data_IF_828705337256
#
_entry.id   IF_828705337256
#
_cell.length_a   1.000
_cell.length_b   1.000
_cell.length_c   1.000
_cell.angle_alpha   90.00
_cell.angle_beta   90.00
_cell.angle_gamma   90.00
#
_symmetry.space_group_name_H-M   'P 1'
#
loop_
_entity.id
_entity.type
_entity.pdbx_description
1 polymer ?
#
# COMPACT_ATOMS: atom_id res chain seq x y z
N UNK A 1 -0.26 -1.16 -16.98
CA UNK A 1 0.81 -0.21 -15.51
C UNK A 1 2.48 -1.15 -15.88
N UNK A 2 2.45 -2.86 -16.15
CA UNK A 2 3.50 -3.04 -16.65
C UNK A 2 4.19 -2.50 -17.72
N UNK A 3 3.35 -2.45 -18.83
CA UNK A 3 3.67 -1.63 -20.44
C UNK A 3 4.23 -0.22 -20.09
N UNK A 4 3.37 0.60 -19.18
CA UNK A 4 4.27 1.81 -18.70
C UNK A 4 5.70 1.95 -18.47
N UNK A 5 6.21 0.69 -17.42
CA UNK A 5 7.14 0.57 -16.96
C UNK A 5 7.94 -0.67 -17.18
N UNK A 6 8.71 -0.52 -18.56
CA UNK A 6 9.43 -1.71 -18.71
C UNK A 6 10.32 -2.52 -18.27
N UNK A 7 11.50 -1.42 -17.45
CA UNK A 7 11.80 -1.85 -16.60
C UNK A 7 12.16 -2.57 -15.22
N UNK A 8 10.62 -2.50 -15.02
CA UNK A 8 9.88 -2.99 -13.47
C UNK A 8 9.01 -4.27 -14.28
N UNK A 9 8.81 -4.27 -15.54
CA UNK A 9 7.78 -5.69 -15.77
C UNK A 9 7.53 -6.86 -15.47
N UNK A 10 9.25 -7.10 -15.20
CA UNK A 10 9.38 -8.79 -14.54
C UNK A 10 8.58 -8.33 -12.84
N UNK A 11 9.58 -7.77 -12.24
CA UNK A 11 8.99 -7.39 -10.96
C UNK A 11 7.10 -7.21 -10.51
N UNK A 12 6.80 -6.61 -11.67
CA UNK A 12 5.76 -6.35 -11.86
C UNK A 12 4.59 -8.05 -11.60
N UNK A 13 5.30 -8.55 -12.59
CA UNK A 13 4.63 -10.26 -13.02
C UNK A 13 4.97 -11.06 -11.82
N UNK A 14 5.82 -10.54 -11.16
CA UNK A 14 6.57 -11.70 -10.62
C UNK A 14 5.12 -11.54 -9.12
N UNK A 15 5.05 -10.21 -8.34
CA UNK A 15 4.29 -9.71 -7.77
C UNK A 15 2.75 -10.16 -8.09
N UNK A 16 2.63 -9.85 -9.02
CA UNK A 16 0.93 -10.54 -9.23
C UNK A 16 0.64 -12.00 -9.95
N UNK A 17 1.73 -12.53 -9.80
CA UNK A 17 1.57 -14.19 -10.13
C UNK A 17 1.45 -14.73 -8.27
N UNK A 18 2.55 -13.80 -7.38
CA UNK A 18 1.83 -14.52 -5.54
C UNK A 18 0.59 -14.11 -5.65
N UNK A 19 0.10 -12.85 -5.77
CA UNK A 19 -1.21 -12.83 -5.64
C UNK A 19 -2.48 -13.69 -6.46
N UNK A 20 -1.96 -14.08 -7.38
CA UNK A 20 -2.74 -15.15 -8.15
C UNK A 20 -2.89 -16.25 -7.66
N UNK A 21 -1.47 -16.65 -6.94
CA UNK A 21 -1.12 -18.59 -6.92
C UNK A 21 -1.41 -18.85 -5.53
N UNK A 22 -1.04 -17.65 -4.16
CA UNK A 22 -1.42 -18.39 -2.65
C UNK A 22 -2.73 -17.66 -2.74
N UNK A 23 -4.13 -18.30 -2.53
CA UNK A 23 -5.41 -17.58 -2.20
C UNK A 23 -5.93 -18.86 -0.80
N UNK A 24 -5.08 -18.60 0.37
CA UNK A 24 -5.79 -19.35 1.15
C UNK A 24 -6.35 -18.31 2.60
N UNK A 25 -6.83 -17.42 1.80
CA UNK A 25 -7.94 -16.28 3.19
C UNK A 25 -9.26 -15.86 1.87
N UNK A 26 -9.82 -15.33 2.74
CA UNK A 26 -10.84 -14.88 2.32
C UNK A 26 -10.29 -13.00 2.70
N UNK A 27 -10.07 -11.84 1.44
CA UNK A 27 -9.99 -10.93 1.25
C UNK A 27 -11.26 -10.15 0.96
N UNK A 28 -10.90 -8.68 2.17
CA UNK A 28 -11.51 -7.73 1.76
C UNK A 28 -11.66 -7.71 0.53
N UNK A 29 -10.43 -7.05 -0.30
CA UNK A 29 -10.31 -6.84 -1.66
C UNK A 29 -10.38 -4.63 -1.98
N UNK A 30 -10.86 -4.27 -0.97
CA UNK A 30 -10.72 -3.07 -0.61
C UNK A 30 -10.82 -2.05 0.38
N UNK A 31 -9.67 -2.83 1.37
CA UNK A 31 -9.01 -2.63 2.85
C UNK A 31 -8.70 -1.34 2.48
N UNK A 32 -9.09 -0.02 2.65
CA UNK A 32 -8.83 1.14 2.45
C UNK A 32 -9.49 2.06 3.39
N UNK A 33 -8.98 3.03 3.77
CA UNK A 33 -9.29 4.17 5.21
C UNK A 33 -10.50 4.79 4.82
N UNK A 34 -11.06 4.40 3.91
CA UNK A 34 -12.69 4.90 3.14
C UNK A 34 -13.65 4.06 3.52
N UNK A 35 -13.32 2.38 4.02
CA UNK A 35 -14.02 1.22 3.99
C UNK A 35 -13.80 0.98 5.85
N UNK A 36 -12.97 2.11 6.66
CA UNK A 36 -13.11 1.60 8.10
C UNK A 36 -13.77 2.97 8.72
N UNK A 37 -14.94 2.86 8.99
CA UNK A 37 -15.36 3.27 9.93
C UNK A 37 -15.51 3.82 11.28
N UNK A 38 -14.98 4.93 12.44
CA UNK A 38 -15.07 5.13 13.73
C UNK A 38 -15.95 5.85 14.11
N UNK A 39 -16.78 5.05 15.39
CA UNK A 39 -17.80 5.92 16.04
C UNK A 39 -17.35 6.66 16.65
N UNK A 40 -18.48 7.33 17.45
CA UNK A 40 -17.98 8.64 18.87
C UNK A 40 -17.62 7.73 19.78
N UNK A 41 -17.73 6.64 19.82
CA UNK A 41 -16.79 5.96 21.43
C UNK A 41 -16.59 4.73 20.95
N UNK A 42 -15.25 5.65 19.47
CA UNK A 42 -14.08 4.46 19.53
C UNK A 42 -14.57 2.57 18.61
N UNK A 43 -15.71 2.95 18.39
CA UNK A 43 -15.46 1.28 17.75
C UNK A 43 -15.28 1.22 16.54
N UNK A 44 -14.66 0.23 16.11
CA UNK A 44 -14.40 0.38 14.39
C UNK A 44 -15.39 -1.06 13.83
N UNK A 45 -15.72 -0.13 12.60
CA UNK A 45 -16.53 -1.00 11.84
C UNK A 45 -15.92 -1.10 10.40
N UNK A 46 -15.81 -1.86 9.78
CA UNK A 46 -15.26 -2.16 8.48
C UNK A 46 -16.27 -2.53 7.69
N UNK A 47 -16.48 -1.91 6.45
CA UNK A 47 -17.63 -1.29 5.29
C UNK A 47 -17.24 -1.97 4.16
N UNK A 48 -17.98 -1.74 2.79
CA UNK A 48 -18.18 -2.57 1.75
C UNK A 48 -17.29 -3.36 1.30
N UNK A 49 -18.33 -4.65 1.33
CA UNK A 49 -17.36 -6.08 1.53
C UNK A 49 -17.89 -6.37 -0.03
N UNK A 50 -17.81 -5.82 -1.37
CA UNK A 50 -18.90 -5.91 -2.41
C UNK A 50 -17.66 -6.38 -3.26
N UNK A 51 -16.49 -6.58 -3.64
CA UNK A 51 -15.26 -6.90 -3.83
C UNK A 51 -14.82 -8.17 -3.01
N UNK A 52 -15.18 -8.69 -2.09
CA UNK A 52 -14.65 -10.15 -0.84
C UNK A 52 -14.57 -10.83 -2.18
N UNK A 53 -13.50 -11.55 -1.40
CA UNK A 53 -13.06 -13.17 -2.33
C UNK A 53 -11.81 -13.69 -1.66
N UNK A 54 -11.66 -15.40 -2.09
CA UNK A 54 -11.02 -15.85 -2.02
C UNK A 54 -9.29 -15.12 -2.57
N UNK A 55 -8.42 -14.80 -1.82
CA UNK A 55 -7.40 -14.25 -2.30
C UNK A 55 -5.74 -14.33 -1.21
N UNK A 56 -5.19 -13.39 -1.58
CA UNK A 56 -4.07 -13.83 -0.76
C UNK A 56 -3.82 -12.66 0.21
N UNK A 57 -3.37 -13.60 1.69
CA UNK A 57 -3.42 -12.64 2.32
C UNK A 57 -2.59 -11.51 2.63
N UNK A 58 -1.64 -11.76 2.19
CA UNK A 58 -0.60 -10.05 1.74
C UNK A 58 -1.50 -8.64 1.27
N UNK A 59 -2.74 -9.27 0.70
CA UNK A 59 -3.08 -7.97 -0.37
C UNK A 59 -3.76 -7.10 0.53
N UNK A 60 -4.45 -7.10 1.54
CA UNK A 60 -5.17 -6.23 2.08
C UNK A 60 -4.77 -5.48 3.21
N UNK A 61 -3.89 -5.93 3.42
CA UNK A 61 -2.40 -5.53 4.11
C UNK A 61 -1.68 -4.39 3.39
N UNK A 62 -1.31 -4.64 2.51
CA UNK A 62 -0.39 -3.98 1.45
C UNK A 62 -1.56 -3.09 0.75
N UNK A 63 -2.59 -3.02 0.53
CA UNK A 63 -3.92 -2.01 0.32
C UNK A 63 -3.71 -0.98 1.22
N UNK A 64 -4.12 -1.15 2.39
CA UNK A 64 -3.76 -0.16 3.62
C UNK A 64 -2.98 0.42 3.47
N UNK A 65 -1.79 -0.05 3.61
CA UNK A 65 -0.15 0.94 3.39
C UNK A 65 0.07 1.53 2.19
N UNK A 66 -0.39 1.18 1.18
CA UNK A 66 -0.56 1.40 -0.33
C UNK A 66 -1.03 3.00 0.16
N UNK A 67 -2.36 2.78 0.57
CA UNK A 67 -3.16 4.35 0.89
C UNK A 67 -2.56 4.92 1.82
N UNK A 68 -2.44 4.84 3.06
CA UNK A 68 -1.11 5.57 4.29
C UNK A 68 -0.15 6.21 3.35
N UNK A 69 1.04 5.51 2.71
CA UNK A 69 1.63 5.95 1.61
C UNK A 69 0.96 7.01 1.05
N UNK A 70 0.32 6.82 0.15
CA UNK A 70 -0.25 8.52 -0.86
C UNK A 70 -0.60 9.37 -0.04
N UNK A 71 -1.48 9.40 1.25
CA UNK A 71 -2.15 10.38 2.29
C UNK A 71 -0.33 10.79 2.60
N UNK A 72 0.47 10.05 2.94
CA UNK A 72 2.35 10.14 3.29
C UNK A 72 2.67 11.16 2.46
N UNK A 73 2.39 11.43 1.10
CA UNK A 73 2.61 11.79 0.44
C UNK A 73 2.27 13.14 -0.13
N UNK A 74 0.96 13.07 0.79
CA UNK A 74 -0.07 14.26 0.15
C UNK A 74 -0.35 15.48 1.68
N UNK A 75 0.29 14.41 2.86
CA UNK A 75 0.27 15.55 4.17
C UNK A 75 0.94 16.96 4.29
N UNK A 76 -0.02 17.98 4.68
CA UNK A 76 0.72 19.13 4.68
C UNK A 76 2.14 19.71 5.27
N UNK A 77 2.66 18.50 6.41
CA UNK A 77 3.84 19.19 7.08
C UNK A 77 4.31 17.51 7.63
N UNK A 78 5.58 17.68 7.94
CA UNK A 78 6.56 16.61 8.94
C UNK A 78 5.65 15.76 9.46
N UNK A 79 4.73 16.72 10.34
CA UNK A 79 4.30 16.35 11.50
C UNK A 79 3.10 14.81 11.01
N UNK A 80 2.23 15.49 10.23
CA UNK A 80 1.48 14.97 9.76
C UNK A 80 1.87 13.60 9.11
N UNK A 81 3.13 13.83 8.45
CA UNK A 81 4.01 12.60 7.76
C UNK A 81 3.81 11.57 8.33
N UNK A 82 4.64 11.83 9.94
CA UNK A 82 4.80 11.37 10.81
C UNK A 82 4.32 10.24 11.35
N UNK A 83 2.83 10.81 11.78
CA UNK A 83 1.86 10.35 11.99
C UNK A 83 1.37 9.21 11.92
N UNK A 84 1.11 9.19 9.78
CA UNK A 84 0.80 8.25 8.92
C UNK A 84 1.95 7.10 9.44
N UNK A 85 2.84 7.32 9.27
CA UNK A 85 4.26 6.47 8.99
C UNK A 85 4.84 6.08 10.28
N UNK A 86 3.62 6.24 11.35
CA UNK A 86 3.20 5.56 13.25
C UNK A 86 2.77 5.13 12.96
N UNK A 87 1.26 5.20 12.35
CA UNK A 87 -0.10 4.62 11.98
C UNK A 87 0.11 3.29 11.27
N UNK A 88 0.80 3.45 10.53
CA UNK A 88 1.34 2.55 9.09
C UNK A 88 2.17 1.23 10.51
N UNK A 89 3.13 1.67 10.99
CA UNK A 89 3.84 0.51 11.79
C UNK A 89 3.20 -0.10 12.63
N UNK A 90 2.12 0.86 13.29
CA UNK A 90 1.63 0.18 14.67
C UNK A 90 0.38 -0.65 14.01
N UNK A 91 -0.13 -0.31 13.03
CA UNK A 91 -0.89 -1.26 12.20
C UNK A 91 -0.17 -2.09 12.00
N UNK A 92 0.75 -2.42 11.25
CA UNK A 92 1.84 -3.55 10.74
C UNK A 92 1.72 -4.66 12.32
N UNK A 93 2.58 -3.89 13.25
CA UNK A 93 2.89 -4.83 14.80
C UNK A 93 1.63 -5.60 14.64
N UNK A 94 0.45 -4.79 15.06
CA UNK A 94 -0.80 -5.33 15.89
C UNK A 94 -1.25 -6.47 14.70
N UNK A 95 -0.98 -6.14 13.22
CA UNK A 95 -1.39 -7.67 12.46
C UNK A 95 -0.60 -8.48 12.54
N UNK A 96 0.82 -8.55 12.50
CA UNK A 96 1.91 -9.50 12.54
C UNK A 96 1.87 -9.97 13.92
N UNK A 97 1.01 -10.17 15.15
CA UNK A 97 1.23 -10.49 15.93
C UNK A 97 -0.09 -11.86 15.51
N UNK A 98 -1.24 -11.76 14.83
CA UNK A 98 -2.01 -12.03 14.64
C UNK A 98 -2.10 -13.43 13.42
N UNK A 99 -1.10 -12.73 12.44
CA UNK A 99 -0.82 -13.52 11.50
C UNK A 99 0.43 -13.14 10.86
N UNK A 100 1.08 -14.11 10.43
CA UNK A 100 2.17 -13.37 9.56
C UNK A 100 2.48 -13.21 8.13
N UNK A 101 2.97 -12.16 8.00
CA UNK A 101 2.99 -11.43 7.07
C UNK A 101 4.17 -11.55 5.97
N UNK A 102 3.45 -11.96 4.49
CA UNK A 102 4.66 -12.23 3.60
C UNK A 102 5.56 -10.91 3.62
N UNK A 103 6.78 -11.39 3.25
CA UNK A 103 7.84 -10.44 3.03
C UNK A 103 8.10 -9.99 2.26
N UNK A 104 7.12 -10.24 1.08
CA UNK A 104 6.70 -9.42 -0.15
C UNK A 104 5.96 -8.37 0.23
N UNK A 105 5.06 -7.63 1.13
CA UNK A 105 4.28 -7.24 1.21
C UNK A 105 4.47 -5.36 0.92
N UNK A 106 5.89 -5.13 1.51
CA UNK A 106 6.24 -3.94 1.52
C UNK A 106 6.24 -3.35 -0.51
N UNK A 107 6.82 -4.59 -0.89
CA UNK A 107 6.87 -4.59 -2.11
C UNK A 107 5.33 -4.24 -2.94
N UNK A 108 4.17 -5.10 -2.31
CA UNK A 108 2.91 -5.08 -2.67
C UNK A 108 2.31 -3.80 -2.75
N UNK A 109 2.73 -3.00 -1.38
CA UNK A 109 2.14 -1.53 -1.12
C UNK A 109 2.70 -0.68 -2.01
N UNK A 110 4.07 -0.63 -1.91
CA UNK A 110 4.58 0.21 -3.13
C UNK A 110 4.16 0.14 -4.61
N UNK A 111 3.80 -0.94 -5.13
CA UNK A 111 3.65 -1.25 -6.33
C UNK A 111 1.91 -0.72 -6.45
N UNK A 112 1.00 -0.83 -5.40
CA UNK A 112 -0.22 -0.26 -5.51
C UNK A 112 -0.22 1.04 -5.05
N UNK A 113 0.57 1.57 -4.74
CA UNK A 113 0.97 3.10 -4.49
C UNK A 113 0.93 3.83 -5.82
N UNK A 114 2.00 3.03 -6.68
CA UNK A 114 2.33 3.72 -7.97
C UNK A 114 1.18 3.30 -9.14
N UNK A 115 0.23 1.91 -8.88
CA UNK A 115 -0.82 2.20 -9.68
C UNK A 115 -2.07 2.98 -9.15
N UNK A 116 -2.22 3.91 -7.46
CA UNK A 116 -2.71 5.13 -7.42
C UNK A 116 -2.54 6.25 -8.42
N UNK A 117 -2.16 6.01 -9.16
CA UNK A 117 -1.10 7.04 -9.65
C UNK A 117 -1.14 7.37 -11.49
N UNK A 118 -0.38 6.02 -11.56
CA UNK A 118 -0.02 5.45 -13.06
C UNK A 118 -0.92 4.64 -13.37
N UNK A 119 -2.04 4.03 -12.68
CA UNK A 119 -3.11 2.65 -13.20
C UNK A 119 -4.26 3.85 -13.58
N UNK A 120 -5.02 2.81 -13.73
CA UNK A 120 -6.74 3.22 -14.15
C UNK A 120 -7.34 3.85 -13.15
N UNK A 121 -7.31 4.14 -11.95
CA UNK A 121 -7.88 4.50 -11.05
C UNK A 121 -6.76 4.93 -9.63
N UNK A 122 -6.48 6.41 -10.13
CA UNK A 122 -5.67 6.98 -9.54
C UNK A 122 -6.19 7.75 -8.59
N UNK A 123 -5.47 8.51 -7.57
CA UNK A 123 -6.13 9.06 -6.59
C UNK A 123 -6.29 10.37 -6.91
N UNK A 124 -7.36 11.75 -6.36
CA UNK A 124 -7.78 12.71 -7.36
C UNK A 124 -7.27 13.60 -6.29
N UNK A 125 -6.03 13.93 -5.18
CA UNK A 125 -5.75 14.34 -4.08
C UNK A 125 -4.55 14.41 -4.36
N UNK A 126 -3.82 14.21 -4.94
CA UNK A 126 -2.13 14.31 -5.09
C UNK A 126 -2.04 15.49 -6.17
N UNK A 127 -1.03 16.43 -5.77
CA UNK A 127 -0.80 17.12 -7.03
C UNK A 127 0.24 16.65 -7.98
N UNK A 128 0.69 17.12 -9.28
CA UNK A 128 1.50 16.67 -9.96
C UNK A 128 2.82 16.44 -9.44
N UNK A 129 3.36 17.39 -8.57
CA UNK A 129 4.32 17.01 -8.01
C UNK A 129 4.68 16.27 -7.02
N UNK A 130 3.26 15.86 -6.21
CA UNK A 130 3.23 14.83 -5.46
C UNK A 130 3.10 13.82 -5.97
N UNK A 131 2.97 13.60 -6.82
CA UNK A 131 2.43 12.67 -7.98
C UNK A 131 3.79 11.83 -8.06
N UNK A 132 4.60 12.42 -8.96
CA UNK A 132 5.69 12.67 -9.88
C UNK A 132 6.73 12.20 -8.20
N UNK A 133 6.78 12.53 -6.99
CA UNK A 133 7.61 11.93 -5.90
C UNK A 133 7.45 10.38 -5.75
N UNK A 134 5.58 10.27 -5.28
CA UNK A 134 5.63 9.24 -4.86
C UNK A 134 5.93 7.86 -6.25
N UNK A 135 5.96 8.60 -7.63
CA UNK A 135 6.40 7.34 -8.78
C UNK A 135 8.00 7.18 -8.58
N UNK A 136 8.46 8.62 -8.60
CA UNK A 136 10.06 8.22 -8.57
C UNK A 136 10.39 6.88 -7.15
N UNK A 137 10.06 7.52 -5.94
CA UNK A 137 9.89 6.68 -4.88
C UNK A 137 9.44 5.16 -4.73
N UNK A 138 8.82 5.05 -5.43
CA UNK A 138 8.08 3.70 -5.85
C UNK A 138 8.69 2.97 -6.63
N UNK A 139 8.77 3.12 -7.64
CA UNK A 139 9.50 2.90 -8.80
C UNK A 139 11.01 2.93 -8.26
N UNK A 140 11.83 3.60 -7.67
CA UNK A 140 13.16 3.51 -7.29
C UNK A 140 13.13 2.06 -5.97
N UNK A 141 12.47 1.88 -5.10
CA UNK A 141 12.07 0.64 -4.23
C UNK A 141 11.59 -0.77 -4.91
N UNK A 142 10.69 -0.84 -5.97
CA UNK A 142 10.68 -2.00 -6.94
C UNK A 142 11.81 -2.15 -7.56
N UNK A 143 12.66 -1.39 -8.03
CA UNK A 143 14.03 -1.95 -8.73
C UNK A 143 15.10 -2.48 -7.54
N UNK A 144 15.29 -1.93 -6.34
CA UNK A 144 15.99 -3.11 -5.90
C UNK A 144 15.80 -4.48 -5.62
N UNK A 145 16.86 -4.63 -5.59
CA UNK A 145 17.01 -6.41 -5.35
C UNK A 145 17.37 -6.70 -4.19
N UNK A 146 16.87 -5.90 -2.81
CA UNK A 146 16.97 -6.17 -1.11
C UNK A 146 15.29 -6.70 -1.16
N UNK A 147 15.10 -7.06 0.68
CA UNK A 147 14.12 -7.38 0.70
C UNK A 147 13.85 -5.47 1.23
N UNK A 148 12.72 -5.56 0.90
CA UNK A 148 11.95 -3.58 1.59
C UNK A 148 11.06 -3.71 2.69
N UNK A 149 11.40 -2.85 3.55
CA UNK A 149 10.56 -2.67 4.69
C UNK A 149 10.09 -2.25 5.06
N UNK A 150 8.87 -1.72 5.96
CA UNK A 150 8.02 -0.32 6.03
C UNK A 150 8.26 0.70 5.79
N UNK A 151 9.59 1.06 6.80
CA UNK A 151 10.53 1.91 7.18
C UNK A 151 11.00 3.13 5.49
N UNK A 152 11.26 1.58 4.71
CA UNK A 152 11.74 2.29 3.15
C UNK A 152 10.64 2.71 3.00
N UNK A 153 9.00 2.57 2.81
CA UNK A 153 8.10 3.33 2.21
C UNK A 153 8.38 4.40 2.74
N UNK A 154 7.90 4.81 3.98
CA UNK A 154 8.09 6.03 4.68
C UNK A 154 9.30 6.76 5.07
N UNK A 155 9.68 6.71 3.81
CA UNK A 155 10.57 8.05 4.00
C UNK A 155 11.04 9.60 3.63
N UNK A 156 11.15 10.14 4.81
CA UNK A 156 11.08 11.32 4.67
C UNK A 156 11.52 11.98 3.69
N UNK A 157 12.47 11.81 3.03
CA UNK A 157 13.61 12.60 2.34
C UNK A 157 13.09 12.47 0.80
N UNK A 158 12.36 11.47 0.77
CA UNK A 158 11.72 11.15 -0.54
C UNK A 158 10.41 12.43 -0.66
N UNK A 159 9.40 12.99 0.14
CA UNK A 159 8.58 13.50 0.30
C UNK A 159 8.48 15.19 -0.20
#
# INVERSE_FOLDING_TARGET
MADKNPSLQVWIRKLINELEGDKTTIVHGDFSPKNIMISMNDEVFILDFEVTHVGNPVFDISFLIAHLLCKFFHAPDALQANLLAKTANAFKKEYEVLREISPSFAHHAALIALARVEGKSPVNYLAPNQQHKLQKHTKSLLARDAKLSLLDLFEMSAR
#
